data_IF_242038847431
#
_entry.id   IF_242038847431
#
_cell.length_a   1.000
_cell.length_b   1.000
_cell.length_c   1.000
_cell.angle_alpha   90.00
_cell.angle_beta   90.00
_cell.angle_gamma   90.00
#
_symmetry.space_group_name_H-M   'P 1'
#
loop_
_entity.id
_entity.type
_entity.pdbx_description
1 polymer ?
#
# COMPACT_ATOMS: atom_id res chain seq x y z
N UNK A 1 -46.10 6.01 -52.55
CA UNK A 1 -46.58 5.61 -51.22
C UNK A 1 -44.51 5.14 -50.44
N UNK A 2 -44.30 5.51 -49.65
CA UNK A 2 -43.09 5.37 -49.10
C UNK A 2 -42.94 4.39 -48.29
N UNK A 3 -41.36 3.91 -48.72
CA UNK A 3 -41.34 2.37 -48.14
C UNK A 3 -39.64 2.71 -47.20
N UNK A 4 -39.65 2.73 -46.06
CA UNK A 4 -38.71 3.36 -44.94
C UNK A 4 -37.51 2.63 -44.62
N UNK A 5 -36.25 2.97 -45.47
CA UNK A 5 -34.94 2.50 -44.87
C UNK A 5 -34.82 2.24 -43.12
N UNK A 6 -35.00 0.83 -42.31
CA UNK A 6 -35.06 0.49 -41.47
C UNK A 6 -33.30 0.37 -41.32
N UNK A 7 -32.31 1.24 -40.71
CA UNK A 7 -31.05 1.42 -40.25
C UNK A 7 -31.05 0.80 -38.82
N UNK A 8 -30.54 -0.62 -38.38
CA UNK A 8 -30.24 -1.05 -37.67
C UNK A 8 -29.06 -0.51 -37.05
N UNK A 9 -28.70 0.44 -35.99
CA UNK A 9 -27.78 0.84 -35.36
C UNK A 9 -27.11 -0.43 -34.51
N UNK A 10 -25.74 -0.87 -34.40
CA UNK A 10 -25.16 -2.01 -33.68
C UNK A 10 -24.14 -0.19 -32.98
N UNK A 11 -25.31 -0.43 -31.19
CA UNK A 11 -24.55 0.34 -30.38
C UNK A 11 -23.78 -0.79 -29.50
N UNK A 12 -21.76 -0.61 -30.33
CA UNK A 12 -20.98 -0.78 -29.32
C UNK A 12 -20.90 -0.84 -28.06
N UNK A 13 -21.28 -1.48 -26.99
CA UNK A 13 -21.48 -0.85 -25.63
C UNK A 13 -19.74 -1.41 -25.11
N UNK A 14 -19.24 -0.23 -25.17
CA UNK A 14 -17.68 -0.33 -24.61
C UNK A 14 -17.88 -0.64 -22.88
N UNK A 15 -17.87 -1.95 -22.51
CA UNK A 15 -17.64 -2.20 -21.44
C UNK A 15 -16.02 -1.90 -21.05
N UNK A 16 -16.28 -0.55 -20.27
CA UNK A 16 -14.63 -0.36 -19.34
C UNK A 16 -14.94 -1.86 -18.44
N UNK A 17 -13.58 -2.26 -18.28
CA UNK A 17 -13.39 -3.15 -17.57
C UNK A 17 -13.07 -2.32 -16.23
N UNK A 18 -13.67 -2.03 -15.79
CA UNK A 18 -13.14 -1.62 -13.86
C UNK A 18 -12.27 -2.53 -13.64
N UNK A 19 -10.93 -2.03 -13.95
CA UNK A 19 -9.70 -2.76 -12.73
C UNK A 19 -9.88 -2.01 -11.91
N UNK A 20 -10.28 -2.59 -10.68
CA UNK A 20 -10.90 -2.40 -9.70
C UNK A 20 -9.17 -2.70 -9.09
N UNK A 21 -8.52 -2.07 -7.62
CA UNK A 21 -7.22 -2.67 -7.26
C UNK A 21 -6.16 -1.66 -7.90
N UNK A 22 -4.88 -1.90 -7.16
CA UNK A 22 -3.74 -0.91 -8.00
C UNK A 22 -2.49 -1.46 -6.36
N UNK A 23 -1.41 -1.04 -7.35
CA UNK A 23 -0.09 -1.05 -6.52
C UNK A 23 0.82 0.31 -6.92
N UNK A 24 1.79 0.45 -5.87
CA UNK A 24 2.59 1.70 -5.75
C UNK A 24 3.15 1.56 -7.27
N UNK A 25 3.16 2.97 -8.26
CA UNK A 25 3.58 3.02 -9.48
C UNK A 25 5.25 3.95 -9.14
N UNK A 26 5.60 4.52 -8.25
CA UNK A 26 6.46 5.15 -7.70
C UNK A 26 6.43 6.27 -6.41
N UNK A 27 7.42 6.25 -5.77
CA UNK A 27 7.60 7.50 -4.60
C UNK A 27 9.09 8.14 -5.11
N UNK A 28 8.44 9.60 -4.11
CA UNK A 28 9.37 11.23 -4.75
C UNK A 28 9.46 11.32 -3.09
N UNK A 29 10.95 11.89 -3.20
CA UNK A 29 11.60 11.97 -1.64
C UNK A 29 11.38 13.52 -1.90
N UNK A 30 10.56 14.36 -1.08
CA UNK A 30 10.48 15.69 -1.02
C UNK A 30 9.68 16.17 -2.09
N UNK A 31 9.24 15.84 -3.04
CA UNK A 31 8.81 16.16 -4.45
C UNK A 31 10.00 16.43 -5.55
N UNK A 32 10.98 15.73 -5.17
CA UNK A 32 11.76 15.95 -6.23
C UNK A 32 11.97 14.40 -7.12
N UNK A 33 13.46 13.51 -6.26
CA UNK A 33 13.67 12.50 -7.08
C UNK A 33 12.48 11.95 -7.45
N UNK A 34 12.12 10.65 -8.25
CA UNK A 34 11.06 9.74 -8.54
C UNK A 34 12.15 8.44 -8.90
N UNK A 35 11.85 7.63 -8.23
CA UNK A 35 12.15 6.18 -7.89
C UNK A 35 11.05 4.95 -8.11
N UNK A 36 11.54 4.36 -9.24
CA UNK A 36 10.04 3.32 -9.71
C UNK A 36 9.84 2.44 -8.70
N UNK A 37 8.60 2.40 -8.51
CA UNK A 37 7.79 1.27 -7.84
C UNK A 37 7.64 -0.36 -8.58
N UNK A 38 7.47 -1.65 -7.92
CA UNK A 38 6.90 -2.39 -8.88
C UNK A 38 5.89 -2.46 -9.67
N UNK A 39 5.96 -2.26 -10.82
CA UNK A 39 4.34 -2.53 -11.96
C UNK A 39 4.43 -3.66 -12.38
N UNK A 40 3.15 -4.72 -11.83
CA UNK A 40 3.05 -6.28 -11.99
C UNK A 40 2.94 -6.38 -13.64
N UNK A 41 2.50 -6.15 -14.64
CA UNK A 41 2.74 -5.58 -15.74
C UNK A 41 4.15 -6.06 -16.43
N UNK A 42 5.37 -5.51 -15.60
CA UNK A 42 6.60 -5.96 -16.03
C UNK A 42 6.67 -7.03 -16.19
N UNK A 43 6.66 -8.69 -15.68
CA UNK A 43 6.93 -9.58 -15.56
C UNK A 43 6.79 -10.29 -17.17
N UNK A 44 6.00 -9.49 -18.04
CA UNK A 44 5.87 -9.64 -19.46
C UNK A 44 7.26 -9.35 -19.90
N UNK A 45 7.99 -8.52 -19.63
CA UNK A 45 9.36 -7.98 -20.37
C UNK A 45 10.47 -9.01 -19.34
N UNK A 46 11.88 -9.32 -20.57
CA UNK A 46 12.96 -9.77 -20.00
C UNK A 46 13.51 -9.13 -18.78
N UNK A 47 13.96 -9.34 -18.07
CA UNK A 47 14.40 -8.78 -16.61
C UNK A 47 15.56 -7.70 -17.13
N UNK A 48 16.70 -7.76 -18.26
CA UNK A 48 17.48 -7.27 -18.45
C UNK A 48 16.63 -5.95 -19.47
N UNK A 49 15.38 -5.67 -19.69
CA UNK A 49 14.49 -4.72 -20.64
C UNK A 49 13.83 -3.90 -19.19
N UNK A 50 13.15 -4.99 -18.25
CA UNK A 50 12.80 -3.74 -17.08
C UNK A 50 13.36 -2.82 -16.64
N UNK A 51 12.73 -1.32 -16.07
CA UNK A 51 13.07 -0.53 -15.34
C UNK A 51 13.90 -0.48 -14.22
N UNK A 52 14.99 0.26 -13.93
CA UNK A 52 15.09 0.44 -12.37
C UNK A 52 14.15 0.57 -11.72
N UNK A 53 14.66 -0.15 -10.57
CA UNK A 53 12.80 -0.30 -9.38
C UNK A 53 13.97 0.15 -7.93
N UNK A 54 12.94 0.52 -6.82
CA UNK A 54 13.17 0.60 -5.13
C UNK A 54 12.00 -0.17 -4.91
N UNK A 55 10.93 -0.93 -5.12
CA UNK A 55 9.73 -1.71 -5.28
C UNK A 55 9.91 -3.05 -5.75
N UNK A 56 9.77 -3.31 -4.46
CA UNK A 56 10.05 -5.16 -4.51
C UNK A 56 8.56 -6.23 -5.64
N UNK A 57 9.52 -7.13 -6.53
CA UNK A 57 8.44 -7.60 -7.07
C UNK A 57 7.44 -8.36 -6.48
N UNK A 58 6.37 -8.47 -6.95
CA UNK A 58 5.43 -9.44 -6.50
C UNK A 58 4.63 -10.35 -7.72
N UNK A 59 4.04 -11.24 -7.36
CA UNK A 59 3.04 -11.80 -8.49
C UNK A 59 1.81 -11.95 -8.07
N UNK A 60 1.39 -10.23 -8.79
CA UNK A 60 0.17 -9.64 -8.79
C UNK A 60 -0.24 -9.09 -9.56
N UNK A 61 -0.21 -10.12 -10.76
CA UNK A 61 -0.56 -9.47 -12.08
C UNK A 61 -1.64 -9.20 -12.08
N UNK A 62 -2.98 -10.27 -11.13
CA UNK A 62 -4.22 -9.34 -11.11
C UNK A 62 -4.52 -8.82 -9.98
N UNK A 63 -3.13 -7.39 -9.85
CA UNK A 63 -3.28 -6.21 -9.21
C UNK A 63 -3.84 -6.18 -7.51
N UNK A 64 -4.38 -7.32 -7.48
CA UNK A 64 -4.89 -7.91 -5.92
C UNK A 64 -4.07 -7.60 -4.63
N UNK A 65 -5.02 -8.34 -4.08
CA UNK A 65 -4.43 -8.28 -2.41
C UNK A 65 -4.08 -9.43 -1.77
N UNK A 66 -4.13 -9.32 -0.76
CA UNK A 66 -3.72 -10.77 0.37
C UNK A 66 -4.71 -10.49 0.99
N UNK A 67 -5.46 -11.45 1.20
CA UNK A 67 -6.65 -11.78 2.16
C UNK A 67 -6.35 -12.37 3.98
N UNK A 68 -7.18 -11.77 4.81
CA UNK A 68 -6.61 -12.62 5.86
C UNK A 68 -5.91 -14.00 6.26
N UNK A 69 -6.61 -14.88 5.54
CA UNK A 69 -6.38 -16.51 5.46
C UNK A 69 -4.88 -16.27 5.02
N UNK A 70 -4.07 -15.83 4.36
CA UNK A 70 -2.92 -15.17 4.23
C UNK A 70 -1.80 -14.56 5.04
N UNK A 71 -2.64 -14.52 6.36
CA UNK A 71 -1.68 -13.48 7.19
C UNK A 71 -0.37 -14.20 8.36
N UNK A 72 -0.64 -15.49 8.42
CA UNK A 72 0.63 -16.15 8.52
C UNK A 72 1.75 -16.78 7.78
N UNK A 73 1.56 -15.77 6.67
CA UNK A 73 2.66 -16.44 5.68
C UNK A 73 3.16 -14.97 5.14
N UNK A 74 4.34 -15.23 4.56
CA UNK A 74 5.36 -14.23 4.14
C UNK A 74 4.78 -13.34 2.98
N UNK A 75 3.71 -13.88 2.57
CA UNK A 75 2.93 -13.14 1.63
C UNK A 75 2.52 -11.80 1.87
N UNK A 76 2.10 -11.47 3.38
CA UNK A 76 1.64 -10.36 3.94
C UNK A 76 2.52 -9.40 4.31
N UNK A 77 4.10 -9.84 4.14
CA UNK A 77 5.17 -8.52 4.40
C UNK A 77 5.44 -7.70 3.06
N UNK A 78 5.68 -8.33 2.41
CA UNK A 78 5.84 -7.44 0.95
C UNK A 78 5.14 -7.64 -0.26
N UNK A 79 3.49 -8.50 0.04
CA UNK A 79 3.33 -9.04 -1.43
C UNK A 79 3.40 -10.50 -2.13
N UNK A 80 2.70 -11.18 -2.50
CA UNK A 80 2.75 -12.58 -3.17
C UNK A 80 3.84 -12.70 -3.74
N UNK A 81 4.61 -13.78 -3.31
CA UNK A 81 5.68 -14.44 -3.72
C UNK A 81 7.02 -13.11 -4.23
N UNK A 82 6.95 -12.15 -2.79
CA UNK A 82 7.92 -10.90 -3.37
C UNK A 82 9.07 -11.07 -3.52
N UNK A 83 10.09 -10.40 -4.18
CA UNK A 83 11.32 -10.95 -4.23
C UNK A 83 11.93 -9.05 -4.22
N UNK A 84 13.43 -9.14 -3.21
CA UNK A 84 13.46 -7.68 -2.80
C UNK A 84 13.90 -6.94 -4.39
N UNK A 85 13.91 -5.84 -4.33
CA UNK A 85 14.46 -4.68 -5.58
C UNK A 85 16.02 -4.77 -5.02
N UNK A 86 16.60 -3.99 -6.75
CA UNK A 86 17.73 -4.13 -6.25
C UNK A 86 18.69 -2.65 -6.04
N UNK A 87 17.81 -1.46 -6.51
CA UNK A 87 18.03 -0.30 -5.67
C UNK A 87 17.40 0.33 -4.62
N UNK A 88 18.09 1.29 -4.14
CA UNK A 88 17.03 2.30 -3.04
C UNK A 88 16.52 3.53 -3.12
N UNK A 89 16.00 3.88 -2.50
CA UNK A 89 15.05 5.49 -2.06
C UNK A 89 16.65 5.73 -1.37
N UNK A 90 17.48 6.75 -2.14
CA UNK A 90 18.26 7.83 -1.02
C UNK A 90 17.55 8.78 -0.56
N UNK A 91 17.34 8.49 0.89
CA UNK A 91 16.45 10.05 1.89
C UNK A 91 17.45 10.19 2.71
N UNK A 92 17.05 11.29 3.79
CA UNK A 92 17.34 11.35 5.26
C UNK A 92 16.24 11.27 6.44
N UNK A 93 16.78 11.31 7.30
CA UNK A 93 15.56 11.02 8.23
C UNK A 93 14.81 12.54 8.14
N UNK A 94 13.55 12.72 8.58
CA UNK A 94 12.56 14.00 8.44
C UNK A 94 11.81 14.29 7.11
N UNK A 95 12.66 13.65 5.82
CA UNK A 95 12.24 13.97 4.50
C UNK A 95 11.12 13.04 4.45
N UNK A 96 10.42 13.61 3.51
CA UNK A 96 8.94 13.31 3.16
C UNK A 96 8.85 12.07 1.98
N UNK A 97 8.56 10.87 2.04
CA UNK A 97 8.08 9.81 0.90
C UNK A 97 7.02 10.36 0.71
N UNK A 98 6.79 10.53 -0.69
CA UNK A 98 5.22 10.38 -1.22
C UNK A 98 5.24 9.15 -2.21
N UNK A 99 4.03 8.26 -1.53
CA UNK A 99 3.79 7.41 -2.37
C UNK A 99 2.63 7.11 -3.47
N UNK A 100 2.83 7.23 -4.76
CA UNK A 100 1.92 7.48 -6.07
C UNK A 100 1.45 5.87 -6.54
N UNK A 101 0.02 5.89 -6.06
CA UNK A 101 -0.32 4.20 -6.40
C UNK A 101 -1.05 4.75 -8.16
N UNK A 102 -1.41 3.30 -8.42
CA UNK A 102 -1.73 3.48 -10.15
C UNK A 102 -2.57 3.96 -9.79
N UNK A 103 -3.34 5.15 -11.16
CA UNK A 103 -4.76 5.85 -11.53
C UNK A 103 -5.86 4.71 -11.51
N UNK A 104 -6.27 3.16 -10.55
CA UNK A 104 -6.93 2.70 -10.75
C UNK A 104 -7.69 2.24 -9.10
N UNK A 105 -7.23 2.91 -7.99
CA UNK A 105 -8.06 2.75 -6.76
C UNK A 105 -9.28 3.05 -6.80
N UNK A 106 -10.75 2.57 -6.22
CA UNK A 106 -11.85 2.14 -6.62
C UNK A 106 -12.17 3.48 -5.38
N UNK A 107 -13.31 4.45 -5.59
CA UNK A 107 -13.54 4.75 -4.39
C UNK A 107 -14.39 4.52 -3.40
N UNK A 108 -14.37 2.86 -3.97
CA UNK A 108 -15.62 2.06 -2.83
C UNK A 108 -14.37 1.33 -1.65
N UNK A 109 -13.54 1.49 -2.34
CA UNK A 109 -12.31 0.31 -1.31
C UNK A 109 -11.83 1.30 -0.83
N UNK A 110 -12.85 1.79 0.52
CA UNK A 110 -12.52 2.54 1.82
C UNK A 110 -11.57 1.89 2.85
N UNK A 111 -10.50 2.43 3.40
CA UNK A 111 -9.92 1.68 4.59
C UNK A 111 -8.89 2.84 5.12
N UNK A 112 -7.62 2.46 6.21
CA UNK A 112 -6.66 3.10 6.36
C UNK A 112 -5.28 2.87 5.51
N UNK A 113 -4.72 3.71 5.87
CA UNK A 113 -3.22 3.55 4.84
C UNK A 113 -2.22 3.67 6.03
N UNK A 114 -1.37 2.43 6.00
CA UNK A 114 -0.17 2.40 6.98
C UNK A 114 1.07 1.91 6.63
N UNK A 115 1.95 2.73 7.55
CA UNK A 115 3.76 2.70 7.09
C UNK A 115 4.33 1.64 8.06
N UNK A 116 4.96 0.69 7.65
CA UNK A 116 6.25 0.21 8.67
C UNK A 116 7.53 0.50 8.03
N UNK A 117 8.80 0.03 9.18
CA UNK A 117 9.72 0.38 8.62
C UNK A 117 10.45 -0.99 9.40
N UNK A 118 11.38 -1.72 8.63
CA UNK A 118 12.38 -2.87 9.15
C UNK A 118 13.53 -2.48 8.90
N UNK A 119 14.86 -2.95 9.33
CA UNK A 119 15.97 -2.96 9.19
C UNK A 119 16.19 -3.98 7.78
N UNK A 120 17.17 -3.58 6.79
CA UNK A 120 16.57 -4.20 5.70
C UNK A 120 17.29 -5.43 5.68
N UNK A 121 16.41 -6.80 4.81
CA UNK A 121 17.12 -7.59 4.61
C UNK A 121 16.45 -8.26 3.12
N UNK A 122 16.62 -9.32 2.56
CA UNK A 122 16.28 -9.38 1.19
C UNK A 122 15.36 -10.55 1.55
N UNK A 123 15.04 -11.35 2.11
CA UNK A 123 13.68 -12.62 2.60
C UNK A 123 12.90 -11.64 3.62
N UNK A 124 11.37 -11.80 2.67
CA UNK A 124 10.31 -11.13 3.32
C UNK A 124 9.70 -12.20 4.77
N UNK A 125 10.13 -13.49 4.92
CA UNK A 125 9.76 -13.47 6.23
C UNK A 125 10.87 -13.31 7.23
N UNK A 126 11.95 -12.23 7.07
CA UNK A 126 12.86 -12.22 8.07
C UNK A 126 12.45 -10.88 8.55
N UNK A 127 11.45 -9.76 7.78
CA UNK A 127 11.42 -8.19 7.77
C UNK A 127 10.91 -8.69 9.74
N UNK A 128 11.20 -7.81 10.45
CA UNK A 128 10.26 -7.40 11.58
C UNK A 128 9.97 -5.97 11.65
N UNK A 129 8.97 -5.62 11.58
CA UNK A 129 8.04 -3.89 11.34
C UNK A 129 8.04 -3.27 11.96
N UNK A 130 8.20 -1.98 12.62
CA UNK A 130 7.59 -1.18 13.65
C UNK A 130 6.82 -0.19 12.84
N UNK A 131 5.55 0.16 13.50
CA UNK A 131 4.83 0.90 12.42
C UNK A 131 4.95 2.15 12.86
N UNK A 132 5.30 3.05 12.05
CA UNK A 132 5.56 4.81 12.41
C UNK A 132 4.65 5.61 12.07
N UNK A 133 3.28 4.76 10.94
CA UNK A 133 2.52 6.20 10.67
C UNK A 133 1.58 5.22 10.10
N UNK A 134 0.24 5.55 10.66
CA UNK A 134 -1.21 5.45 10.51
C UNK A 134 -2.49 6.52 10.27
N UNK A 135 -3.14 6.57 9.63
CA UNK A 135 -4.54 7.00 9.39
C UNK A 135 -5.55 6.46 8.75
N UNK A 136 -6.66 6.75 9.15
CA UNK A 136 -8.06 6.60 8.62
C UNK A 136 -9.19 7.36 7.92
N UNK A 137 -10.10 7.59 9.09
CA UNK A 137 -10.98 8.37 9.32
C UNK A 137 -10.03 10.08 9.25
N UNK A 138 -10.67 10.44 8.25
CA UNK A 138 -10.00 12.19 7.99
C UNK A 138 -11.34 12.97 9.01
N UNK A 139 -12.56 12.19 8.22
CA UNK A 139 -14.19 13.54 8.42
C UNK A 139 -14.64 12.15 8.76
N UNK A 140 -15.34 12.28 10.11
CA UNK A 140 -16.01 11.36 10.54
C UNK A 140 -17.83 12.41 11.01
N UNK A 141 -17.86 13.36 10.30
CA UNK A 141 -19.14 14.29 10.61
C UNK A 141 -20.02 14.21 9.09
N UNK A 142 -21.12 13.96 9.50
CA UNK A 142 -21.75 13.21 7.90
C UNK A 142 -20.84 12.15 7.51
N UNK A 143 -20.82 12.34 5.84
CA UNK A 143 -20.68 11.43 5.44
C UNK A 143 -18.65 11.13 5.65
N UNK A 144 -18.73 9.83 5.59
CA UNK A 144 -17.60 9.69 6.30
C UNK A 144 -16.31 9.44 5.33
N UNK A 145 -15.33 10.60 5.66
CA UNK A 145 -14.67 10.44 4.12
C UNK A 145 -12.68 9.46 4.98
N UNK A 146 -12.74 8.50 4.16
CA UNK A 146 -11.78 8.02 4.77
C UNK A 146 -10.00 8.64 4.23
N UNK A 147 -9.09 8.09 4.80
CA UNK A 147 -7.65 8.78 4.37
C UNK A 147 -7.40 8.34 2.28
N UNK A 148 -8.03 7.24 2.02
CA UNK A 148 -8.00 6.54 0.99
C UNK A 148 -8.77 7.59 0.07
N UNK A 149 -10.11 8.12 0.61
CA UNK A 149 -10.86 9.59 -0.14
C UNK A 149 -9.91 10.79 -0.53
N UNK A 150 -8.79 11.14 0.36
CA UNK A 150 -7.89 12.15 0.17
C UNK A 150 -6.56 11.84 -0.59
N UNK A 151 -6.25 10.11 -1.20
CA UNK A 151 -5.71 9.59 -1.67
C UNK A 151 -5.55 9.49 -3.27
N UNK A 152 -7.35 9.32 -3.28
CA UNK A 152 -7.60 9.42 -4.96
C UNK A 152 -7.95 10.93 -5.39
N UNK A 153 -8.48 11.85 -4.36
CA UNK A 153 -8.30 12.91 -4.72
C UNK A 153 -7.07 14.03 -5.14
N UNK A 154 -6.30 13.62 -4.06
CA UNK A 154 -4.64 14.16 -4.56
C UNK A 154 -4.01 13.60 -5.59
N UNK A 155 -4.64 13.08 -6.59
CA UNK A 155 -4.20 12.45 -7.89
C UNK A 155 -3.29 10.89 -7.62
N UNK A 156 -3.96 10.43 -6.87
CA UNK A 156 -3.63 8.76 -5.96
C UNK A 156 -2.59 8.78 -5.46
N UNK A 157 -1.75 9.96 -4.79
CA UNK A 157 -0.52 10.14 -3.83
C UNK A 157 -1.06 10.24 -2.48
N UNK A 158 -0.13 9.55 -1.73
CA UNK A 158 0.14 10.06 -0.24
C UNK A 158 1.06 10.14 0.77
N UNK A 159 1.70 10.78 1.35
CA UNK A 159 3.00 11.53 1.76
C UNK A 159 3.35 10.63 3.31
N UNK A 160 4.82 10.38 3.86
CA UNK A 160 4.90 9.92 5.37
C UNK A 160 6.17 10.33 5.58
N UNK A 161 6.42 11.01 6.36
CA UNK A 161 7.56 12.13 6.72
C UNK A 161 8.25 10.66 7.54
N UNK A 162 9.55 10.38 7.48
CA UNK A 162 10.48 9.57 8.14
C UNK A 162 10.46 9.78 8.98
N UNK A 163 10.83 9.36 10.21
CA UNK A 163 11.28 9.57 11.57
C UNK A 163 12.40 10.43 11.65
N UNK A 164 12.26 11.63 12.59
CA UNK A 164 13.51 12.68 12.35
C UNK A 164 14.70 12.29 12.93
N UNK A 165 14.10 11.44 13.90
CA UNK A 165 15.51 10.71 14.94
C UNK A 165 15.95 9.28 14.64
N UNK A 166 15.70 8.63 12.98
CA UNK A 166 16.09 7.45 13.06
C UNK A 166 16.96 7.32 12.56
N UNK A 167 17.68 6.44 12.88
CA UNK A 167 19.11 5.87 12.56
C UNK A 167 19.81 5.65 11.43
N UNK A 168 20.64 6.03 10.59
CA UNK A 168 21.12 5.78 9.69
C UNK A 168 21.35 4.90 9.55
N UNK A 169 21.25 4.10 8.32
CA UNK A 169 21.36 2.41 7.94
C UNK A 169 20.21 2.24 6.78
N UNK A 170 20.36 1.60 5.97
CA UNK A 170 19.80 0.70 4.85
C UNK A 170 18.10 -0.29 5.42
N UNK A 171 17.06 -0.05 5.20
CA UNK A 171 15.66 -0.19 5.55
C UNK A 171 14.79 -0.61 4.72
N UNK A 172 14.10 -1.69 4.46
CA UNK A 172 12.63 -1.52 4.07
C UNK A 172 11.28 -0.47 4.63
N UNK A 173 11.02 0.26 3.81
CA UNK A 173 9.83 0.58 4.35
C UNK A 173 8.56 -0.23 3.61
N UNK A 174 7.53 -0.79 4.19
CA UNK A 174 6.17 -1.00 3.82
C UNK A 174 4.98 -0.35 4.18
N UNK A 175 4.49 -0.06 2.38
CA UNK A 175 3.31 1.01 2.98
C UNK A 175 2.41 0.18 2.37
N UNK A 176 1.47 0.08 3.41
CA UNK A 176 0.16 -0.57 3.04
C UNK A 176 -1.52 0.36 2.99
N UNK A 177 -2.22 0.26 1.88
CA UNK A 177 -3.83 0.10 2.10
C UNK A 177 -4.40 -0.93 2.69
N UNK A 178 -5.62 -1.12 3.62
CA UNK A 178 -6.57 -2.05 3.80
C UNK A 178 -7.87 -1.40 3.12
N UNK A 179 -8.30 -2.19 2.16
CA UNK A 179 -9.95 -2.21 1.63
C UNK A 179 -10.48 -3.19 2.71
N UNK A 180 -11.80 -1.70 3.32
CA UNK A 180 -12.87 -3.06 4.18
C UNK A 180 -13.94 -2.86 3.80
N UNK A 181 -14.24 -2.90 2.25
CA UNK A 181 -15.21 -2.78 1.68
C UNK A 181 -16.51 -4.17 1.57
N UNK A 182 -15.69 -5.35 1.96
CA UNK A 182 -16.19 -6.62 2.08
C UNK A 182 -15.89 -6.83 3.71
N UNK A 183 -15.08 -6.19 4.38
CA UNK A 183 -14.61 -6.45 6.10
C UNK A 183 -15.59 -6.98 6.43
N UNK A 184 -16.82 -6.60 6.99
CA UNK A 184 -18.22 -6.93 7.72
C UNK A 184 -18.19 -8.78 7.51
N UNK A 185 -17.90 -9.21 6.40
CA UNK A 185 -17.60 -10.99 6.24
C UNK A 185 -16.12 -11.35 6.54
N UNK A 186 -16.05 -12.52 6.98
CA UNK A 186 -14.99 -13.10 7.25
C UNK A 186 -13.94 -13.63 6.41
N UNK A 187 -12.48 -13.25 6.86
CA UNK A 187 -11.55 -13.11 5.43
C UNK A 187 -12.32 -12.13 4.26
N UNK A 188 -12.71 -10.88 4.43
CA UNK A 188 -12.99 -9.99 3.44
C UNK A 188 -12.33 -8.67 3.65
N UNK A 189 -11.62 -8.79 4.48
CA UNK A 189 -10.55 -7.73 4.18
C UNK A 189 -9.37 -7.50 3.18
N UNK A 190 -8.98 -6.21 2.40
CA UNK A 190 -8.24 -6.76 1.31
C UNK A 190 -6.55 -5.79 1.19
N UNK A 191 -5.23 -6.78 1.89
CA UNK A 191 -4.29 -5.87 1.99
C UNK A 191 -3.60 -6.23 1.03
N UNK A 192 -3.11 -4.25 0.54
CA UNK A 192 -2.07 -3.77 -0.64
C UNK A 192 -0.83 -3.72 -0.03
N UNK A 193 -0.16 -4.61 0.56
CA UNK A 193 1.07 -4.46 0.96
C UNK A 193 2.42 -4.11 -0.20
N UNK A 194 2.93 -3.01 0.09
CA UNK A 194 4.24 -3.00 -1.42
C UNK A 194 5.56 -2.06 -0.46
N UNK A 195 6.26 -2.91 -0.75
CA UNK A 195 8.33 -2.59 0.15
C UNK A 195 8.74 -1.89 -0.89
N UNK A 196 9.12 -1.24 -0.29
CA UNK A 196 10.48 -0.33 -1.11
C UNK A 196 11.96 -0.47 -0.19
N UNK A 197 13.07 -0.22 -0.98
CA UNK A 197 14.31 -0.50 0.00
C UNK A 197 14.63 1.04 -0.02
N UNK A 198 14.99 1.44 1.64
CA UNK A 198 15.56 3.09 1.92
C UNK A 198 16.98 2.70 2.14
N UNK A 199 18.28 3.97 1.96
CA UNK A 199 19.32 3.53 2.27
C UNK A 199 19.04 5.12 2.95
N UNK A 200 18.90 5.09 3.80
CA UNK A 200 18.95 6.44 5.34
C UNK A 200 20.17 6.90 5.43
N UNK A 201 20.53 8.53 5.43
CA UNK A 201 21.37 9.34 5.40
C UNK A 201 20.82 10.12 7.04
N UNK A 202 21.46 11.26 7.41
CA UNK A 202 21.24 11.33 8.79
C UNK A 202 21.94 11.33 10.03
N UNK A 203 21.34 11.97 10.84
CA UNK A 203 22.47 11.85 12.39
C UNK A 203 21.55 11.17 13.31
N UNK A 204 20.39 10.95 13.16
CA UNK A 204 19.21 10.01 13.98
C UNK A 204 20.37 8.91 14.99
N UNK A 205 19.79 8.43 15.83
CA UNK A 205 20.31 7.09 16.70
C UNK A 205 19.41 6.17 17.38
N UNK A 206 17.94 6.56 16.74
CA UNK A 206 17.24 5.55 17.49
C UNK A 206 17.16 3.99 16.42
N UNK A 207 17.38 3.17 16.99
CA UNK A 207 16.91 2.13 15.47
C UNK A 207 15.41 1.81 15.92
N UNK A 208 14.82 1.22 15.06
CA UNK A 208 13.57 0.27 15.19
C UNK A 208 14.04 -0.53 16.22
N UNK A 209 12.79 -0.94 17.20
CA UNK A 209 12.65 -1.58 18.33
C UNK A 209 12.58 -3.43 17.85
N UNK A 210 12.86 -4.28 18.39
CA UNK A 210 12.98 -5.76 18.03
C UNK A 210 11.28 -5.97 16.78
N UNK A 211 10.58 -4.91 16.71
CA UNK A 211 9.53 -5.36 15.37
C UNK A 211 8.63 -5.87 15.56
N UNK A 212 7.92 -6.46 14.78
CA UNK A 212 6.66 -7.57 14.50
C UNK A 212 7.07 -8.29 13.06
N UNK A 213 7.25 -9.16 13.26
CA UNK A 213 7.80 -10.14 11.60
C UNK A 213 6.12 -10.17 11.12
N UNK A 214 6.16 -10.04 9.74
CA UNK A 214 5.41 -9.65 8.75
C UNK A 214 4.03 -10.43 8.95
N UNK A 215 4.68 -11.90 8.64
CA UNK A 215 3.19 -12.97 9.50
C UNK A 215 2.73 -12.93 10.70
N UNK A 216 3.07 -11.76 11.76
CA UNK A 216 2.16 -11.83 13.04
C UNK A 216 1.59 -10.37 13.11
N UNK A 217 1.91 -9.68 11.84
CA UNK A 217 1.27 -7.85 11.92
C UNK A 217 -0.14 -8.26 12.04
N UNK A 218 -1.02 -8.82 11.65
CA UNK A 218 -2.56 -9.39 11.40
C UNK A 218 -3.35 -10.31 11.86
N UNK A 219 -4.25 -10.51 12.76
CA UNK A 219 -5.14 -11.37 12.91
C UNK A 219 -6.44 -11.27 12.27
N UNK A 220 -6.80 -12.48 11.91
CA UNK A 220 -8.53 -12.26 11.19
C UNK A 220 -9.26 -12.19 11.88
N UNK A 221 -9.39 -12.39 13.16
CA UNK A 221 -10.27 -11.78 14.16
C UNK A 221 -10.00 -10.60 14.51
N UNK A 222 -8.87 -9.48 14.24
CA UNK A 222 -8.70 -8.19 14.72
C UNK A 222 -10.08 -7.17 14.11
N UNK A 223 -10.34 -6.45 15.29
CA UNK A 223 -11.30 -5.33 15.17
C UNK A 223 -11.21 -4.59 13.92
N UNK A 224 -10.22 -4.18 13.82
CA UNK A 224 -10.03 -3.18 12.21
C UNK A 224 -10.09 -4.32 10.81
N UNK A 225 -9.78 -5.48 10.73
CA UNK A 225 -10.04 -6.46 10.08
C UNK A 225 -11.28 -6.87 10.06
N UNK A 226 -12.18 -7.57 10.89
CA UNK A 226 -13.50 -7.93 10.50
C UNK A 226 -14.27 -6.81 10.68
N UNK A 227 -14.33 -5.90 10.26
CA UNK A 227 -14.68 -4.46 10.28
C UNK A 227 -15.89 -4.19 9.42
N UNK A 228 -17.16 -3.57 9.99
CA UNK A 228 -17.84 -3.14 9.42
C UNK A 228 -18.36 -1.56 8.81
N UNK A 229 -18.24 -1.21 7.38
CA UNK A 229 -18.26 0.03 7.47
C UNK A 229 -19.56 0.62 7.17
N UNK A 230 -20.54 -0.25 7.43
CA UNK A 230 -22.10 0.70 7.41
C UNK A 230 -22.52 0.97 8.98
N UNK A 231 -21.64 0.43 9.91
CA UNK A 231 -21.60 1.17 11.53
C UNK A 231 -21.45 2.64 11.54
N UNK A 232 -21.07 3.27 10.94
CA UNK A 232 -20.48 4.60 10.84
C UNK A 232 -19.85 4.58 12.23
N UNK A 233 -18.90 4.18 12.31
CA UNK A 233 -18.05 4.28 13.58
C UNK A 233 -17.10 5.38 13.31
N UNK A 234 -16.88 6.30 14.81
CA UNK A 234 -16.43 7.72 14.25
C UNK A 234 -14.45 7.38 14.46
N UNK A 235 -14.02 6.36 14.60
CA UNK A 235 -12.91 5.83 15.24
C UNK A 235 -12.74 4.81 14.62
N UNK A 236 -11.07 4.41 14.11
CA UNK A 236 -10.89 3.00 13.35
C UNK A 236 -10.24 2.11 14.07
N UNK A 237 -10.17 0.75 14.60
CA UNK A 237 -9.43 0.28 15.58
C UNK A 237 -8.35 0.40 14.63
N UNK A 238 -7.16 0.31 14.89
CA UNK A 238 -5.86 -0.06 14.09
C UNK A 238 -5.48 -1.49 14.34
N UNK A 239 -5.09 -2.16 13.18
CA UNK A 239 -4.81 -3.29 13.32
C UNK A 239 -3.17 -3.88 13.97
N UNK A 240 -2.79 -4.67 14.33
CA UNK A 240 -1.27 -4.63 14.09
C UNK A 240 -0.46 -3.86 15.66
N UNK A 241 0.88 -3.91 14.76
CA UNK A 241 1.29 -3.30 16.46
C UNK A 241 1.29 -2.09 16.77
N UNK A 242 1.28 -1.63 17.90
CA UNK A 242 1.22 -0.17 18.26
C UNK A 242 2.18 0.72 17.86
N UNK A 243 1.82 2.11 17.40
CA UNK A 243 2.45 3.14 16.87
C UNK A 243 4.12 3.13 17.73
N UNK A 244 5.10 2.96 17.05
CA UNK A 244 6.30 3.45 16.95
C UNK A 244 6.94 5.07 17.19
N UNK A 245 6.85 5.77 18.36
CA UNK A 245 7.05 7.06 18.39
C UNK A 245 8.43 7.09 18.65
N UNK A 246 9.13 6.28 19.10
CA UNK A 246 10.49 6.72 19.84
C UNK A 246 11.32 7.45 18.86
N UNK A 247 11.07 7.52 18.08
CA UNK A 247 12.09 8.47 16.54
C UNK A 247 11.73 9.59 16.49
N UNK A 248 10.33 9.63 16.08
CA UNK A 248 9.59 11.02 15.73
C UNK A 248 10.26 12.16 15.58
#
# INVERSE_FOLDING_TARGET
MRSSSVVLGVSASLLRSVTAHGFVSGVRVNNGSWYNGWNPSWVRFPEADQPERVGWTAANQDIGYIEPANYGTSNISCHKNAKVAEHFVEANAGDELMFIWSETWPPTHKGPIMNYIAPFDTDPASLSFSKFSQSSIVNASGLVTWVTDELIANNYSTSVTIPKNLKAGDYVIRHELIALHYAAQDNGAQNYPQCINLRLGGSGTVAPSEGTLGSELYHRDDAGILFDLSKHEVTYPYPGPELWTAAN
#
